data_IF_516062070985
#
_entry.id   IF_516062070985
#
_cell.length_a   1.000
_cell.length_b   1.000
_cell.length_c   1.000
_cell.angle_alpha   90.00
_cell.angle_beta   90.00
_cell.angle_gamma   90.00
#
_symmetry.space_group_name_H-M   'P 1'
#
loop_
_entity.id
_entity.type
_entity.pdbx_description
1 polymer ?
#
# COMPACT_ATOMS: atom_id res chain seq x y z
N UNK A 1 -14.51 42.11 -37.88
CA UNK A 1 -14.90 41.21 -37.50
C UNK A 1 -16.05 41.01 -37.02
N UNK A 2 -16.32 42.34 -36.32
CA UNK A 2 -18.03 42.34 -36.19
C UNK A 2 -19.15 42.24 -36.78
N UNK A 3 -19.22 42.25 -37.93
CA UNK A 3 -20.16 41.91 -39.13
C UNK A 3 -20.47 39.95 -39.21
N UNK A 4 -19.40 39.49 -38.90
CA UNK A 4 -19.56 37.95 -39.13
C UNK A 4 -19.86 37.56 -37.36
N UNK A 5 -20.14 38.62 -36.52
CA UNK A 5 -20.63 37.77 -35.14
C UNK A 5 -22.37 37.84 -35.63
N UNK A 6 -22.72 38.43 -36.38
CA UNK A 6 -24.19 38.67 -36.62
C UNK A 6 -24.86 37.02 -37.20
N UNK A 7 -23.89 36.97 -38.29
CA UNK A 7 -24.10 35.37 -38.88
C UNK A 7 -23.98 34.33 -37.59
N UNK A 8 -23.13 34.16 -36.66
CA UNK A 8 -22.90 33.28 -35.56
C UNK A 8 -23.97 33.05 -34.58
N UNK A 9 -25.31 34.36 -34.29
CA UNK A 9 -25.45 34.30 -33.35
C UNK A 9 -26.75 33.49 -33.28
N UNK A 10 -27.39 32.93 -34.57
CA UNK A 10 -28.41 31.99 -34.67
C UNK A 10 -28.01 30.27 -34.61
N UNK A 11 -26.70 30.22 -34.47
CA UNK A 11 -26.09 29.23 -34.63
C UNK A 11 -25.24 28.76 -33.05
N UNK A 12 -25.43 29.81 -32.19
CA UNK A 12 -24.42 30.10 -30.81
C UNK A 12 -24.88 28.62 -30.38
N UNK A 13 -26.00 28.30 -29.86
CA UNK A 13 -26.13 27.37 -29.30
C UNK A 13 -25.40 25.80 -30.18
N UNK A 14 -25.84 25.54 -31.37
CA UNK A 14 -24.88 24.01 -32.04
C UNK A 14 -23.38 25.06 -31.95
N UNK A 15 -22.61 26.02 -31.44
CA UNK A 15 -21.15 26.57 -30.95
C UNK A 15 -21.05 25.92 -29.56
N UNK A 16 -21.75 26.33 -28.66
CA UNK A 16 -21.60 25.82 -27.15
C UNK A 16 -21.51 24.50 -27.30
N UNK A 17 -22.30 23.68 -28.14
CA UNK A 17 -22.59 22.48 -27.85
C UNK A 17 -21.23 21.92 -28.72
N UNK A 18 -20.84 22.33 -29.32
CA UNK A 18 -19.68 21.70 -29.93
C UNK A 18 -18.27 21.47 -29.16
N UNK A 19 -18.14 23.24 -28.45
CA UNK A 19 -17.25 23.21 -27.37
C UNK A 19 -17.15 22.46 -26.59
N UNK A 20 -18.58 21.36 -25.92
CA UNK A 20 -18.22 20.89 -24.64
C UNK A 20 -17.94 19.49 -25.25
N UNK A 21 -18.56 19.17 -26.80
CA UNK A 21 -18.04 17.70 -27.28
C UNK A 21 -16.45 17.75 -27.58
N UNK A 22 -16.04 19.51 -27.66
CA UNK A 22 -14.46 19.09 -27.91
C UNK A 22 -13.40 19.13 -26.39
N UNK A 23 -14.50 19.40 -25.30
CA UNK A 23 -13.74 19.37 -23.82
C UNK A 23 -13.60 18.14 -23.51
N UNK A 24 -15.29 17.18 -24.14
CA UNK A 24 -15.35 16.01 -23.66
C UNK A 24 -13.94 15.03 -23.83
N UNK A 25 -14.19 15.40 -25.87
CA UNK A 25 -13.23 14.96 -26.15
C UNK A 25 -11.86 14.98 -25.29
N UNK A 26 -11.28 16.48 -25.35
CA UNK A 26 -9.92 16.52 -24.47
C UNK A 26 -9.75 15.89 -23.24
N UNK A 27 -10.78 15.36 -22.51
CA UNK A 27 -10.58 15.10 -21.03
C UNK A 27 -10.48 13.73 -21.28
N UNK A 28 -10.98 12.76 -22.23
CA UNK A 28 -11.59 11.36 -22.57
C UNK A 28 -9.35 11.41 -23.42
N UNK A 29 -9.13 12.25 -24.03
CA UNK A 29 -8.03 12.16 -24.37
C UNK A 29 -6.72 12.10 -23.54
N UNK A 30 -6.80 13.01 -22.37
CA UNK A 30 -6.00 13.54 -21.75
C UNK A 30 -6.32 12.38 -20.10
N UNK A 31 -7.25 11.01 -20.19
CA UNK A 31 -7.17 10.07 -19.36
C UNK A 31 -6.62 8.71 -19.93
N UNK A 32 -6.45 9.02 -21.51
CA UNK A 32 -6.32 7.37 -22.20
C UNK A 32 -4.63 6.99 -21.35
N UNK A 33 -3.68 7.92 -20.79
CA UNK A 33 -2.39 7.70 -20.66
C UNK A 33 -2.63 7.14 -19.25
N UNK A 34 -3.57 7.73 -18.25
CA UNK A 34 -4.10 7.17 -17.07
C UNK A 34 -4.54 5.51 -17.09
N UNK A 35 -5.41 5.59 -18.14
CA UNK A 35 -5.82 4.37 -18.50
C UNK A 35 -4.98 2.70 -18.57
N UNK A 36 -3.79 3.42 -19.62
CA UNK A 36 -2.88 2.56 -19.82
C UNK A 36 -2.19 2.34 -18.50
N UNK A 37 -1.71 3.42 -17.74
CA UNK A 37 -0.63 3.01 -16.97
C UNK A 37 -1.52 2.26 -15.49
N UNK A 38 -2.47 2.05 -15.47
CA UNK A 38 -3.53 1.06 -14.65
C UNK A 38 -3.87 0.09 -15.01
N UNK A 39 -3.78 -0.36 -16.48
CA UNK A 39 -3.74 -1.52 -16.85
C UNK A 39 -2.59 -2.67 -16.83
N UNK A 40 -1.39 -1.76 -16.53
CA UNK A 40 0.05 -2.52 -16.78
C UNK A 40 0.37 -2.12 -15.25
N UNK A 41 0.43 -1.25 -14.69
CA UNK A 41 1.06 -1.19 -13.33
C UNK A 41 -0.18 -2.12 -12.32
N UNK A 42 -1.47 -1.90 -12.24
CA UNK A 42 -2.73 -2.66 -11.74
C UNK A 42 -2.47 -3.77 -12.20
N UNK A 43 -3.16 -3.89 -13.49
CA UNK A 43 -3.45 -5.23 -13.82
C UNK A 43 -2.39 -6.55 -14.04
N UNK A 44 -1.44 -6.21 -14.78
CA UNK A 44 -0.46 -6.87 -15.32
C UNK A 44 0.21 -7.26 -14.34
N UNK A 45 1.13 -6.24 -13.42
CA UNK A 45 2.36 -6.00 -12.74
C UNK A 45 2.08 -6.44 -11.15
N UNK A 46 0.94 -5.72 -10.55
CA UNK A 46 0.19 -6.00 -9.67
C UNK A 46 -0.67 -7.06 -9.77
N UNK A 47 -1.48 -7.87 -10.68
CA UNK A 47 -1.80 -8.78 -10.70
C UNK A 47 -3.45 -8.54 -10.02
N UNK A 48 -3.77 -7.28 -10.53
CA UNK A 48 -5.37 -6.93 -10.00
C UNK A 48 -5.26 -6.01 -8.19
N UNK A 49 -4.21 -6.08 -7.74
CA UNK A 49 -3.84 -5.39 -6.49
C UNK A 49 -3.77 -4.35 -6.78
N UNK A 50 -4.66 -3.25 -6.05
CA UNK A 50 -4.76 -1.26 -6.38
C UNK A 50 -4.40 -1.14 -4.86
N UNK A 51 -4.29 -1.54 -4.33
CA UNK A 51 -3.78 -1.11 -3.08
C UNK A 51 -2.93 -2.17 -2.15
N UNK A 52 -2.58 -1.83 -1.24
CA UNK A 52 -1.06 -2.52 0.14
C UNK A 52 -1.89 -2.42 1.21
N UNK A 53 -3.21 -2.92 1.38
CA UNK A 53 -3.80 -3.41 1.93
C UNK A 53 -4.05 -4.72 2.34
N UNK A 54 -3.82 -6.06 2.59
CA UNK A 54 -4.13 -7.04 2.73
C UNK A 54 -5.68 -7.67 3.09
N UNK A 55 -6.58 -8.01 2.39
CA UNK A 55 -7.44 -9.18 2.62
C UNK A 55 -7.42 -9.76 3.85
N UNK A 56 -5.84 -10.63 4.05
CA UNK A 56 -5.85 -11.90 4.96
C UNK A 56 -4.44 -11.79 5.22
N UNK A 57 -4.25 -11.46 6.62
CA UNK A 57 -2.43 -11.73 6.97
C UNK A 57 -2.79 -12.26 8.30
N UNK A 58 -1.21 -13.19 8.32
CA UNK A 58 -0.67 -14.25 9.31
C UNK A 58 -0.41 -13.55 10.83
N UNK A 59 -0.87 -13.90 11.66
CA UNK A 59 -0.59 -13.18 13.18
C UNK A 59 1.19 -13.03 13.09
N UNK A 60 2.07 -13.65 12.80
CA UNK A 60 3.37 -13.27 12.79
C UNK A 60 3.91 -12.43 11.84
N UNK A 61 2.82 -12.30 10.61
CA UNK A 61 3.21 -11.23 9.56
C UNK A 61 2.61 -10.00 10.35
N UNK A 62 1.66 -9.44 10.75
CA UNK A 62 1.08 -8.45 11.85
C UNK A 62 1.87 -8.26 12.66
N UNK A 63 2.19 -8.92 13.18
CA UNK A 63 3.56 -8.51 14.84
C UNK A 63 4.64 -7.77 14.10
N UNK A 64 5.65 -8.28 13.05
CA UNK A 64 6.74 -8.25 12.08
C UNK A 64 6.07 -6.69 11.62
N UNK A 65 5.00 -6.40 11.47
CA UNK A 65 4.46 -4.75 10.74
C UNK A 65 4.27 -4.17 11.90
N UNK A 66 3.69 -4.54 12.94
CA UNK A 66 3.57 -3.21 14.00
C UNK A 66 5.23 -2.71 14.38
N UNK A 67 5.82 -3.41 13.96
CA UNK A 67 6.97 -2.34 14.40
C UNK A 67 7.94 -1.56 14.22
N UNK A 68 7.20 -1.26 13.03
CA UNK A 68 7.32 -0.47 12.05
C UNK A 68 6.18 0.57 11.92
N UNK A 69 5.22 1.10 13.41
CA UNK A 69 4.23 1.62 12.98
C UNK A 69 4.31 2.42 14.51
N UNK A 70 3.56 3.53 14.60
CA UNK A 70 3.69 3.89 15.71
C UNK A 70 2.38 3.83 16.69
N UNK A 71 2.21 4.08 18.01
CA UNK A 71 0.97 2.72 19.01
C UNK A 71 -0.29 3.54 18.40
N UNK A 72 -0.61 4.60 17.87
CA UNK A 72 -2.06 4.85 17.45
C UNK A 72 -2.29 4.30 15.82
N UNK A 73 -1.14 4.04 15.02
CA UNK A 73 -1.00 3.91 13.80
C UNK A 73 -1.58 2.12 14.10
N UNK A 74 -0.58 1.67 15.30
CA UNK A 74 -0.68 0.18 15.48
C UNK A 74 -2.18 -0.16 15.92
N UNK A 75 -2.55 0.81 17.00
CA UNK A 75 -4.22 0.37 17.40
C UNK A 75 -5.11 0.65 16.13
N UNK A 76 -4.54 1.48 15.25
CA UNK A 76 -5.58 2.04 14.13
C UNK A 76 -6.07 0.42 13.34
N UNK A 77 -4.80 0.39 12.92
CA UNK A 77 -4.88 -1.38 12.08
C UNK A 77 -5.55 -2.69 12.71
N UNK A 78 -4.71 -2.61 14.31
CA UNK A 78 -5.63 -3.88 14.58
C UNK A 78 -6.98 -3.51 14.72
N UNK A 79 -7.47 -2.32 15.09
CA UNK A 79 -9.01 -2.21 15.38
C UNK A 79 -9.62 -2.39 14.07
N UNK A 80 -9.26 -2.87 13.26
CA UNK A 80 -9.59 -2.96 11.74
C UNK A 80 -9.38 -4.31 11.01
N UNK A 81 -8.98 -5.56 11.77
CA UNK A 81 -8.53 -6.63 11.68
C UNK A 81 -9.62 -7.74 12.82
N UNK A 82 -9.89 -8.74 12.11
CA UNK A 82 -10.46 -9.30 13.46
C UNK A 82 -9.74 -11.27 12.88
N UNK A 83 -9.55 -12.02 14.13
CA UNK A 83 -9.21 -12.88 14.11
C UNK A 83 -9.96 -13.78 13.91
N UNK A 84 -9.75 -15.25 12.40
CA UNK A 84 -11.26 -15.91 12.38
C UNK A 84 -10.95 -17.25 13.34
N UNK A 85 -11.58 -17.64 14.27
CA UNK A 85 -11.54 -18.62 15.32
C UNK A 85 -11.49 -19.89 13.91
N UNK A 86 -10.42 -20.81 13.96
CA UNK A 86 -10.42 -21.96 13.27
C UNK A 86 -11.60 -23.04 13.46
N UNK A 87 -12.59 -23.19 12.46
CA UNK A 87 -13.41 -23.95 12.16
C UNK A 87 -15.14 -22.85 12.23
N UNK A 88 -15.22 -21.23 12.32
CA UNK A 88 -16.06 -20.52 12.37
C UNK A 88 -16.29 -20.49 10.52
N UNK A 89 -17.97 -20.28 10.54
CA UNK A 89 -17.97 -20.07 8.91
C UNK A 89 -17.53 -19.12 8.23
N UNK A 90 -16.87 -18.53 8.63
CA UNK A 90 -15.93 -17.05 7.94
C UNK A 90 -14.86 -17.68 7.75
N UNK A 91 -13.94 -18.58 8.26
CA UNK A 91 -12.98 -19.46 8.54
C UNK A 91 -13.03 -20.08 7.48
N UNK A 92 -14.26 -20.73 7.02
CA UNK A 92 -14.83 -21.72 6.25
C UNK A 92 -14.66 -21.33 4.82
N UNK A 93 -14.97 -20.40 4.68
CA UNK A 93 -15.06 -19.56 3.00
C UNK A 93 -13.75 -19.39 3.36
N UNK A 94 -13.19 -18.30 4.26
CA UNK A 94 -12.05 -17.68 3.79
C UNK A 94 -10.69 -19.37 3.36
N UNK A 95 -10.84 -20.17 3.77
CA UNK A 95 -10.35 -21.15 3.59
C UNK A 95 -10.72 -21.71 2.03
N UNK A 96 -11.51 -21.53 1.60
CA UNK A 96 -11.67 -21.86 0.29
C UNK A 96 -10.68 -20.67 -0.77
N UNK A 97 -10.97 -19.64 -0.64
CA UNK A 97 -10.20 -18.57 -1.01
C UNK A 97 -8.35 -18.36 -0.92
N UNK A 98 -8.31 -18.79 0.35
CA UNK A 98 -6.85 -19.14 0.68
C UNK A 98 -6.56 -20.41 1.31
N UNK A 99 -6.44 -21.38 0.78
CA UNK A 99 -6.05 -22.24 1.31
C UNK A 99 -4.90 -22.91 1.64
N UNK A 100 -3.86 -21.64 1.77
CA UNK A 100 -2.63 -21.88 2.38
C UNK A 100 -2.48 -21.48 3.66
N UNK A 101 -3.65 -21.12 4.11
CA UNK A 101 -3.68 -20.51 5.61
C UNK A 101 -4.42 -21.39 6.37
N UNK A 102 -3.82 -23.05 6.27
CA UNK A 102 -5.05 -24.07 6.78
C UNK A 102 -3.98 -24.03 8.04
N UNK A 103 -4.33 -23.88 8.93
CA UNK A 103 -3.63 -24.18 11.08
C UNK A 103 -2.92 -23.06 11.20
N UNK A 104 -2.74 -22.17 10.62
CA UNK A 104 -2.35 -20.76 11.10
C UNK A 104 -3.45 -19.95 11.95
N UNK A 105 -2.95 -18.95 12.73
CA UNK A 105 -4.04 -17.79 12.86
C UNK A 105 -3.74 -16.97 12.00
N UNK A 106 -4.87 -16.39 11.82
CA UNK A 106 -5.02 -15.65 10.75
C UNK A 106 -5.93 -14.10 11.00
N UNK A 107 -5.53 -13.18 10.52
CA UNK A 107 -6.43 -11.60 10.65
C UNK A 107 -7.04 -11.02 9.69
N UNK A 108 -8.03 -10.62 9.66
CA UNK A 108 -9.01 -10.78 8.52
C UNK A 108 -9.25 -8.71 7.84
N UNK A 109 -9.75 -8.30 7.20
CA UNK A 109 -9.88 -7.21 6.91
C UNK A 109 -11.38 -7.16 7.24
N UNK A 110 -11.89 -6.17 7.87
CA UNK A 110 -13.13 -5.91 7.68
C UNK A 110 -13.71 -5.04 6.42
N UNK A 111 -14.95 -4.85 6.17
CA UNK A 111 -15.52 -4.35 5.51
C UNK A 111 -15.31 -2.04 5.49
N UNK A 112 -14.87 -1.86 5.15
CA UNK A 112 -14.96 -0.33 5.43
C UNK A 112 -15.06 0.66 4.13
N UNK A 113 -14.81 1.74 4.41
CA UNK A 113 -15.09 3.30 3.08
C UNK A 113 -13.77 3.18 2.97
N UNK A 114 -13.76 4.00 1.21
CA UNK A 114 -12.62 4.23 1.01
C UNK A 114 -11.51 5.22 1.78
N UNK A 115 -12.12 5.83 2.26
CA UNK A 115 -10.99 6.77 3.38
C UNK A 115 -10.49 5.97 4.62
N UNK A 116 -11.14 5.16 4.92
CA UNK A 116 -10.06 4.21 6.16
C UNK A 116 -9.22 3.36 5.33
N UNK A 117 -9.35 3.16 3.92
CA UNK A 117 -8.71 1.97 2.95
C UNK A 117 -7.72 2.69 2.57
N UNK A 118 -7.52 3.99 2.28
CA UNK A 118 -6.55 4.60 1.88
C UNK A 118 -5.53 4.84 3.13
N UNK A 119 -6.29 5.21 4.78
CA UNK A 119 -5.29 5.60 5.47
C UNK A 119 -4.68 4.19 5.85
N UNK A 120 -5.54 2.81 5.47
CA UNK A 120 -4.49 1.88 6.17
C UNK A 120 -3.76 1.52 4.94
N UNK A 121 -4.03 1.89 3.62
CA UNK A 121 -3.07 1.61 2.71
C UNK A 121 -1.74 2.01 2.71
N UNK A 122 -2.11 3.35 3.48
CA UNK A 122 -0.70 4.51 3.41
C UNK A 122 -0.07 3.67 4.64
N UNK A 123 -0.67 3.17 6.01
CA UNK A 123 -0.03 2.77 7.13
C UNK A 123 1.25 2.01 6.75
N UNK A 124 -0.10 0.58 6.25
CA UNK A 124 0.74 -0.67 5.93
C UNK A 124 1.42 -0.69 4.73
N UNK A 125 1.36 0.26 4.27
CA UNK A 125 2.25 0.37 2.96
C UNK A 125 3.52 0.66 3.42
N UNK A 126 3.83 1.39 4.22
CA UNK A 126 4.88 2.08 5.08
C UNK A 126 5.59 0.54 5.19
N UNK A 127 4.88 0.16 6.34
CA UNK A 127 5.59 -1.24 7.19
C UNK A 127 6.09 -2.38 5.84
N UNK A 128 4.87 -2.37 5.39
CA UNK A 128 5.14 -3.52 4.05
C UNK A 128 6.41 -3.49 3.24
N UNK A 129 6.94 -2.07 3.09
CA UNK A 129 8.39 -1.76 2.29
C UNK A 129 8.98 -2.39 3.39
N UNK A 130 8.71 -2.01 4.75
CA UNK A 130 10.39 -1.53 5.83
C UNK A 130 10.41 -3.60 5.87
N UNK A 131 9.21 -4.50 6.16
CA UNK A 131 9.29 -5.89 6.40
C UNK A 131 10.09 -6.50 5.50
N UNK A 132 9.32 -6.67 3.93
CA UNK A 132 10.09 -6.88 3.02
C UNK A 132 11.67 -6.44 2.66
N UNK A 133 11.74 -4.98 2.64
CA UNK A 133 13.02 -4.59 2.80
C UNK A 133 14.61 -5.17 3.51
N UNK A 134 13.96 -5.89 4.43
CA UNK A 134 14.84 -6.52 6.02
C UNK A 134 14.63 -7.46 5.26
N UNK A 135 13.69 -8.23 5.10
CA UNK A 135 13.74 -9.49 4.58
C UNK A 135 14.33 -10.17 3.31
N UNK A 136 14.43 -9.58 2.80
CA UNK A 136 15.42 -9.22 1.10
C UNK A 136 16.84 -9.23 1.64
N UNK A 137 17.04 -8.56 2.58
CA UNK A 137 18.69 -8.40 2.82
C UNK A 137 19.10 -9.50 3.94
N UNK A 138 17.93 -10.27 4.83
CA UNK A 138 18.29 -11.49 5.54
C UNK A 138 18.47 -12.45 4.55
N UNK A 139 17.92 -12.32 2.86
CA UNK A 139 17.91 -13.57 2.17
C UNK A 139 19.25 -13.09 1.50
N UNK A 140 19.54 -11.65 1.23
CA UNK A 140 20.59 -11.45 0.60
C UNK A 140 21.33 -10.26 0.87
N UNK A 141 22.49 -10.21 1.61
CA UNK A 141 23.63 -9.43 2.56
C UNK A 141 23.68 -8.56 1.94
N UNK A 142 23.98 -8.30 0.09
CA UNK A 142 24.12 -7.45 -0.78
C UNK A 142 23.25 -6.69 -1.41
N UNK A 143 22.08 -7.03 -0.98
CA UNK A 143 20.71 -6.35 -0.89
C UNK A 143 21.17 -4.55 -0.68
N UNK A 144 20.67 -3.59 -1.47
CA UNK A 144 20.35 -2.41 -1.30
C UNK A 144 18.70 -2.09 -0.56
N UNK A 145 19.46 -1.60 0.72
CA UNK A 145 17.88 -0.74 1.21
C UNK A 145 17.05 0.17 0.66
N UNK A 146 15.98 -0.32 0.81
CA UNK A 146 15.01 0.50 -0.04
C UNK A 146 14.90 1.95 0.56
N UNK A 147 15.44 2.70 1.79
CA UNK A 147 15.32 3.44 2.55
C UNK A 147 16.45 4.45 2.39
N UNK A 148 17.87 4.19 2.14
CA UNK A 148 19.02 5.14 1.46
C UNK A 148 19.69 5.30 2.62
N UNK A 149 20.62 5.98 2.52
CA UNK A 149 21.84 6.27 3.43
C UNK A 149 21.18 6.90 4.28
N UNK A 150 21.09 6.50 5.95
CA UNK A 150 20.57 6.79 7.32
C UNK A 150 19.62 5.68 7.97
N UNK A 151 19.20 4.26 7.54
CA UNK A 151 18.80 3.60 7.85
C UNK A 151 19.55 2.29 7.82
N UNK A 152 20.51 2.67 8.62
CA UNK A 152 22.15 2.11 8.90
C UNK A 152 21.60 0.54 9.75
N UNK A 153 20.76 -0.46 9.54
CA UNK A 153 20.24 -1.17 10.35
C UNK A 153 21.33 -2.17 9.82
N UNK A 154 22.29 -2.51 11.06
CA UNK A 154 23.27 -3.22 11.03
C UNK A 154 23.02 -4.22 11.25
N UNK A 155 22.37 -5.27 10.63
CA UNK A 155 22.19 -6.52 10.82
C UNK A 155 23.68 -7.48 10.85
N UNK A 156 24.66 -7.12 10.48
CA UNK A 156 25.98 -7.83 11.36
C UNK A 156 25.73 -7.75 13.21
N UNK A 157 24.88 -6.66 13.76
CA UNK A 157 25.02 -7.11 14.99
C UNK A 157 23.66 -8.20 15.78
N UNK A 158 23.19 -8.08 15.04
CA UNK A 158 22.12 -9.47 15.25
C UNK A 158 23.25 -11.01 15.36
N UNK A 159 23.10 -11.39 16.65
CA UNK A 159 23.68 -12.71 16.93
C UNK A 159 23.32 -13.81 15.55
N UNK A 160 23.95 -14.61 15.20
CA UNK A 160 23.78 -15.31 14.10
C UNK A 160 22.76 -16.81 14.70
N UNK A 161 21.48 -16.80 14.09
CA UNK A 161 20.64 -17.54 14.36
C UNK A 161 19.21 -16.90 14.93
N UNK A 162 19.27 -15.76 15.55
CA UNK A 162 18.43 -15.17 15.76
C UNK A 162 17.44 -14.42 14.97
N UNK A 163 16.30 -14.29 14.86
CA UNK A 163 15.38 -13.62 14.43
C UNK A 163 15.43 -12.35 14.19
N UNK A 164 16.01 -11.56 13.04
CA UNK A 164 15.87 -9.94 12.78
C UNK A 164 15.20 -9.23 13.59
N UNK A 165 13.48 -9.49 13.11
CA UNK A 165 12.27 -8.76 13.41
C UNK A 165 12.03 -9.50 15.21
N UNK A 166 12.31 -10.70 15.73
CA UNK A 166 11.95 -10.78 17.19
C UNK A 166 13.44 -9.88 17.76
N UNK A 167 14.78 -9.40 16.91
CA UNK A 167 15.73 -8.59 17.61
C UNK A 167 15.41 -7.22 17.93
N UNK A 168 14.53 -6.80 16.59
CA UNK A 168 13.82 -5.38 16.69
C UNK A 168 12.77 -5.34 17.71
N UNK A 169 12.13 -6.38 17.93
CA UNK A 169 10.93 -6.34 19.11
C UNK A 169 11.79 -6.06 20.41
N UNK A 170 12.69 -6.56 20.15
CA UNK A 170 13.49 -6.72 21.78
C UNK A 170 14.27 -4.94 22.54
N UNK A 171 14.19 -4.49 20.99
CA UNK A 171 14.64 -3.12 21.14
C UNK A 171 13.75 -1.90 21.82
N UNK A 172 14.64 -0.67 22.78
CA UNK A 172 14.39 0.27 23.62
C UNK A 172 13.32 0.78 22.91
N UNK A 173 12.33 1.42 23.30
CA UNK A 173 11.43 2.07 22.71
C UNK A 173 11.40 3.02 22.14
N UNK A 174 12.63 3.85 22.73
CA UNK A 174 13.09 5.43 22.05
C UNK A 174 13.73 5.27 21.16
N UNK A 175 14.51 3.45 21.03
CA UNK A 175 14.96 3.51 19.57
C UNK A 175 14.18 3.26 18.63
N UNK A 176 13.17 2.14 18.66
CA UNK A 176 12.01 1.89 17.52
C UNK A 176 11.32 3.11 17.54
N UNK A 177 11.06 4.22 18.57
CA UNK A 177 10.04 5.65 18.05
C UNK A 177 11.32 6.40 16.75
N UNK A 178 12.61 6.46 17.03
CA UNK A 178 13.69 6.93 16.40
C UNK A 178 13.43 6.66 14.92
N UNK A 179 13.58 5.07 14.75
CA UNK A 179 13.39 4.57 13.48
C UNK A 179 12.02 4.71 13.26
N UNK A 180 11.08 4.54 13.35
CA UNK A 180 9.86 4.82 12.76
C UNK A 180 10.00 6.19 12.54
N UNK A 181 10.21 7.32 13.18
CA UNK A 181 10.26 8.65 12.59
C UNK A 181 11.05 8.88 11.02
N UNK A 182 12.43 8.52 11.61
CA UNK A 182 13.16 8.38 10.23
C UNK A 182 12.08 7.84 9.13
N UNK A 183 11.87 6.70 8.78
CA UNK A 183 11.24 5.88 8.15
C UNK A 183 10.00 6.80 7.78
N UNK A 184 9.06 7.66 8.22
CA UNK A 184 8.21 8.48 7.77
C UNK A 184 8.39 9.62 7.17
N UNK A 185 9.93 10.04 7.57
CA UNK A 185 10.11 11.24 6.73
C UNK A 185 10.72 10.68 5.48
N UNK A 186 11.55 9.62 5.56
CA UNK A 186 11.39 8.80 3.83
C UNK A 186 10.90 8.59 3.02
N UNK A 187 9.66 8.34 4.04
CA UNK A 187 8.19 7.48 3.13
C UNK A 187 7.65 9.04 2.51
N UNK A 188 7.85 10.38 3.02
CA UNK A 188 7.05 11.68 2.46
C UNK A 188 7.82 12.12 1.16
N UNK A 189 8.92 11.83 1.08
CA UNK A 189 9.91 12.12 -0.02
C UNK A 189 8.94 11.40 -0.90
N UNK A 190 8.97 9.73 -0.89
CA UNK A 190 8.81 9.26 -1.96
C UNK A 190 7.16 9.43 -2.49
N UNK A 191 6.12 9.81 -1.77
CA UNK A 191 4.97 10.17 -2.20
C UNK A 191 3.96 8.77 -1.89
N UNK A 192 2.64 9.32 -2.11
CA UNK A 192 1.59 8.00 -2.04
C UNK A 192 1.48 6.78 -2.81
N UNK A 193 1.66 7.44 -4.00
CA UNK A 193 1.41 6.13 -5.24
C UNK A 193 2.68 5.28 -5.41
N UNK A 194 3.95 5.60 -4.98
CA UNK A 194 5.30 5.13 -4.73
C UNK A 194 5.38 4.18 -3.47
N UNK A 195 4.79 4.84 -3.16
CA UNK A 195 4.86 3.68 -1.28
C UNK A 195 3.73 2.33 -2.10
N UNK A 196 2.66 2.81 -2.15
CA UNK A 196 1.14 1.53 -2.62
C UNK A 196 1.87 1.02 -3.65
N UNK A 197 2.86 1.39 -4.80
CA UNK A 197 3.60 0.14 -6.13
C UNK A 197 4.57 -0.73 -5.37
N UNK A 198 5.16 0.03 -4.68
CA UNK A 198 6.30 -0.62 -3.63
C UNK A 198 5.66 -1.91 -2.90
N UNK A 199 4.75 -1.48 -2.07
CA UNK A 199 3.99 -1.91 -1.31
C UNK A 199 3.28 -3.48 -1.62
N UNK A 200 2.51 -2.82 -2.65
CA UNK A 200 1.81 -4.43 -3.34
C UNK A 200 2.72 -5.36 -3.87
N UNK A 201 3.61 -5.32 -3.93
CA UNK A 201 4.80 -6.56 -4.56
C UNK A 201 4.40 -7.31 -3.22
N UNK A 202 4.96 -7.05 -2.16
CA UNK A 202 4.53 -7.60 -0.67
C UNK A 202 3.75 -8.27 -0.20
N UNK A 203 2.31 -7.78 -0.75
CA UNK A 203 1.32 -8.24 0.23
C UNK A 203 0.71 -9.57 -0.78
N UNK A 204 1.67 -9.77 -1.64
CA UNK A 204 1.66 -11.40 -2.39
C UNK A 204 1.91 -12.01 -2.26
N UNK A 205 3.24 -11.79 -1.20
CA UNK A 205 3.33 -13.11 -0.60
C UNK A 205 2.95 -14.32 0.94
#
# INVERSE_FOLDING_TARGET
MRRLLKFLKPYTFLIVLATIFLYIQATADLALPDYLSNIVNVGIQQNGVENAVPDAIRQETMDKLLLFMGEDDAQFVLGKYHLAEPGSIEAEDLLKKYPLIEGEEVLFLGDFDQTTTDELNSILGKALIAVSGIQKMVDNPDAAMPFGEGFDFDLSRIPAGMDVFQALGMMPEDMRLEMTDRMEEAFESLGEKMITQMAVGAVKE
#
